data_IF_913488619859
#
_entry.id   IF_913488619859
#
_cell.length_a   1.000
_cell.length_b   1.000
_cell.length_c   1.000
_cell.angle_alpha   90.00
_cell.angle_beta   90.00
_cell.angle_gamma   90.00
#
_symmetry.space_group_name_H-M   'P 1'
#
loop_
_entity.id
_entity.type
_entity.pdbx_description
1 polymer ?
#
# COMPACT_ATOMS: atom_id res chain seq x y z
N UNK A 1 -10.88 2.20 23.38
CA UNK A 1 -10.23 2.39 21.93
C UNK A 1 -10.20 3.50 21.45
N UNK A 2 -9.20 3.62 21.08
CA UNK A 2 -9.10 4.81 20.29
C UNK A 2 -10.03 5.26 19.39
N UNK A 3 -10.79 6.68 18.88
CA UNK A 3 -12.11 6.69 18.06
C UNK A 3 -11.30 7.45 16.96
N UNK A 4 -9.61 7.71 16.88
CA UNK A 4 -8.98 8.06 15.49
C UNK A 4 -8.71 6.29 14.47
N UNK A 5 -9.24 6.32 13.36
CA UNK A 5 -9.16 5.46 12.52
C UNK A 5 -8.07 4.91 12.42
N UNK A 6 -6.83 5.75 11.94
CA UNK A 6 -5.59 5.27 12.13
C UNK A 6 -4.99 4.27 12.74
N UNK A 7 -5.17 4.76 14.75
CA UNK A 7 -5.20 3.79 15.18
C UNK A 7 -5.81 2.66 15.74
N UNK A 8 -6.74 2.58 15.04
CA UNK A 8 -7.60 1.65 15.09
C UNK A 8 -7.22 0.68 13.79
N UNK A 9 -7.07 1.26 12.51
CA UNK A 9 -6.61 0.23 11.87
C UNK A 9 -5.19 -0.79 12.20
N UNK A 10 -4.10 0.64 13.03
CA UNK A 10 -2.72 -0.54 13.43
C UNK A 10 -2.67 -1.03 14.57
N UNK A 11 -3.81 -1.22 15.47
CA UNK A 11 -4.51 -1.99 16.58
C UNK A 11 -4.90 -2.95 15.49
N UNK A 12 -5.99 -3.32 14.78
CA UNK A 12 -6.20 -4.46 14.22
C UNK A 12 -5.26 -5.24 13.15
N UNK A 13 -4.46 -4.53 12.38
CA UNK A 13 -2.60 -4.92 11.86
C UNK A 13 -2.34 -5.71 13.22
N UNK A 14 -2.13 -5.28 14.08
CA UNK A 14 -1.01 -5.51 15.22
C UNK A 14 -1.40 -6.96 15.81
N UNK A 15 -3.31 -6.54 15.83
CA UNK A 15 -3.43 -8.34 16.59
C UNK A 15 -3.55 -9.67 15.85
N UNK A 16 -3.08 -9.96 14.50
CA UNK A 16 -2.91 -10.64 13.58
C UNK A 16 -1.23 -11.41 14.84
N UNK A 17 -0.61 -10.30 14.78
CA UNK A 17 0.30 -10.77 15.78
C UNK A 17 0.68 -11.18 17.17
N UNK A 18 -0.27 -10.37 17.90
CA UNK A 18 -0.30 -10.39 19.05
C UNK A 18 -1.69 -11.22 19.91
N UNK A 19 -2.89 -11.59 18.65
CA UNK A 19 -3.70 -12.80 18.97
C UNK A 19 -5.05 -11.69 20.08
N UNK A 20 -4.77 -10.52 20.38
CA UNK A 20 -5.49 -9.52 20.64
C UNK A 20 -7.41 -9.72 20.64
N UNK A 21 -8.39 -9.94 20.95
CA UNK A 21 -9.72 -9.96 20.44
C UNK A 21 -10.26 -8.34 20.24
N UNK A 22 -9.98 -7.74 21.37
CA UNK A 22 -10.18 -6.95 21.21
C UNK A 22 -10.31 -5.38 20.13
N UNK A 23 -9.15 -5.29 19.41
CA UNK A 23 -9.31 -4.49 18.61
C UNK A 23 -9.99 -5.39 16.59
N UNK A 24 -10.27 -6.17 16.98
CA UNK A 24 -11.14 -7.22 15.72
C UNK A 24 -12.70 -5.97 15.98
N UNK A 25 -12.80 -5.87 17.17
CA UNK A 25 -14.33 -5.36 17.25
C UNK A 25 -14.70 -3.43 16.71
N UNK A 26 -13.64 -3.71 15.35
CA UNK A 26 -13.41 -1.97 14.61
C UNK A 26 -14.22 -2.70 13.26
N UNK A 27 -14.49 -4.04 13.45
CA UNK A 27 -14.84 -4.52 12.28
C UNK A 27 -15.96 -5.11 12.11
N UNK A 28 -16.78 -4.20 11.15
CA UNK A 28 -18.61 -4.61 11.08
C UNK A 28 -18.89 -6.19 11.29
N UNK A 29 -19.37 -6.76 12.08
CA UNK A 29 -19.68 -8.19 11.99
C UNK A 29 -21.15 -8.33 11.37
N UNK A 30 -21.86 -7.60 10.85
CA UNK A 30 -22.96 -7.51 9.65
C UNK A 30 -22.56 -7.61 8.28
N UNK A 31 -21.74 -6.49 7.99
CA UNK A 31 -21.17 -6.56 6.55
C UNK A 31 -19.08 -5.97 6.86
N UNK A 32 -18.84 -7.22 6.06
CA UNK A 32 -17.35 -6.59 6.10
C UNK A 32 -17.09 -7.77 4.58
N UNK A 33 -16.49 -6.63 3.83
CA UNK A 33 -16.73 -6.92 2.57
C UNK A 33 -14.74 -7.60 2.14
N UNK A 34 -14.34 -8.43 1.71
CA UNK A 34 -12.98 -8.81 1.43
C UNK A 34 -12.46 -9.02 -0.05
N UNK A 35 -11.61 -8.30 -0.55
CA UNK A 35 -10.78 -8.40 -1.85
C UNK A 35 -9.74 -9.26 -1.62
N UNK A 36 -9.33 -9.44 -0.70
CA UNK A 36 -8.23 -10.29 -0.62
C UNK A 36 -8.66 -12.20 -1.18
N UNK A 37 -8.31 -12.46 -2.12
CA UNK A 37 -8.38 -13.68 -3.22
C UNK A 37 -8.83 -14.68 -2.39
N UNK A 38 -7.29 -14.67 -1.46
CA UNK A 38 -7.20 -15.68 -0.21
C UNK A 38 -7.87 -16.05 0.78
N UNK A 39 -8.68 -14.82 1.23
CA UNK A 39 -9.71 -14.76 2.18
C UNK A 39 -11.53 -14.36 2.09
N UNK A 40 -12.19 -15.11 2.57
CA UNK A 40 -13.36 -14.88 2.78
C UNK A 40 -13.98 -13.99 3.36
N UNK A 41 -14.95 -13.61 3.04
CA UNK A 41 -15.93 -12.18 3.32
C UNK A 41 -16.28 -12.24 5.12
N UNK A 42 -16.21 -11.22 5.77
CA UNK A 42 -16.87 -10.98 7.06
C UNK A 42 -16.11 -11.76 7.98
N UNK A 43 -15.69 -12.10 9.47
CA UNK A 43 -15.21 -11.67 10.41
C UNK A 43 -14.80 -13.74 10.00
N UNK A 44 -15.82 -14.31 9.87
CA UNK A 44 -15.42 -15.68 9.97
C UNK A 44 -14.14 -15.56 9.13
N UNK A 45 -14.19 -15.21 7.79
CA UNK A 45 -13.05 -15.38 6.78
C UNK A 45 -11.83 -15.00 7.56
N UNK A 46 -11.77 -13.48 7.79
CA UNK A 46 -10.50 -12.93 8.61
C UNK A 46 -10.01 -13.93 9.70
N UNK A 47 -10.97 -14.86 10.54
CA UNK A 47 -10.70 -15.15 11.82
C UNK A 47 -9.95 -16.68 11.13
N UNK A 48 -10.28 -17.36 9.89
CA UNK A 48 -9.63 -18.67 9.12
C UNK A 48 -8.09 -18.30 9.05
N UNK A 49 -8.13 -17.26 8.54
CA UNK A 49 -6.35 -16.80 8.31
C UNK A 49 -5.50 -16.60 9.51
N UNK A 50 -6.27 -15.96 10.94
CA UNK A 50 -5.74 -16.29 11.98
C UNK A 50 -5.39 -17.41 12.63
N UNK A 51 -6.47 -18.23 12.52
CA UNK A 51 -6.66 -19.93 12.97
C UNK A 51 -5.15 -21.01 12.50
N UNK A 52 -5.05 -20.20 10.72
CA UNK A 52 -4.32 -21.16 10.06
C UNK A 52 -2.84 -20.39 10.02
N UNK A 53 -2.36 -19.81 10.90
CA UNK A 53 -1.26 -19.12 11.47
C UNK A 53 -0.45 -19.79 12.52
N UNK A 54 0.47 -20.17 12.15
CA UNK A 54 1.04 -21.04 13.49
C UNK A 54 1.30 -19.65 14.64
N UNK A 55 1.29 -20.07 15.77
CA UNK A 55 1.63 -19.84 16.64
C UNK A 55 2.68 -18.84 17.17
N UNK A 56 2.26 -17.15 17.41
CA UNK A 56 3.25 -17.04 17.83
C UNK A 56 4.31 -16.69 16.10
N UNK A 57 4.74 -17.17 14.87
CA UNK A 57 5.29 -16.93 14.18
C UNK A 57 4.94 -15.55 13.34
N UNK A 58 3.34 -15.06 13.53
CA UNK A 58 3.21 -13.48 12.73
C UNK A 58 3.84 -12.60 13.42
N UNK A 59 4.52 -11.85 12.09
CA UNK A 59 5.07 -9.89 13.02
C UNK A 59 4.37 -9.08 11.90
N UNK A 60 3.99 -7.89 12.65
CA UNK A 60 2.93 -6.87 11.62
C UNK A 60 4.06 -5.56 12.23
N UNK A 61 4.76 -5.09 11.68
CA UNK A 61 5.17 -3.83 11.47
C UNK A 61 4.14 -2.14 10.65
N UNK A 62 3.76 -1.97 10.92
CA UNK A 62 3.28 -0.73 10.52
C UNK A 62 4.23 0.53 10.15
N UNK A 63 4.58 0.71 9.13
CA UNK A 63 5.88 1.46 8.88
C UNK A 63 4.62 2.57 8.94
N UNK A 64 4.18 2.88 8.01
CA UNK A 64 3.25 4.41 7.65
C UNK A 64 1.32 4.15 7.82
N UNK A 65 0.76 4.82 7.96
CA UNK A 65 -0.57 4.76 7.77
C UNK A 65 -1.39 6.27 7.87
N UNK A 66 -2.32 6.61 6.54
CA UNK A 66 -2.71 7.44 6.54
C UNK A 66 -4.00 7.09 6.26
N UNK A 67 -4.60 8.73 6.10
CA UNK A 67 -6.75 8.81 5.85
C UNK A 67 -7.26 9.65 4.91
N UNK A 68 -7.79 9.14 4.28
CA UNK A 68 -8.47 10.08 3.18
C UNK A 68 -9.74 9.97 3.50
N UNK A 69 -11.23 10.78 3.97
CA UNK A 69 -12.55 10.72 4.10
C UNK A 69 -12.75 9.00 4.65
N UNK A 70 -13.52 8.41 4.63
CA UNK A 70 -13.96 7.11 4.99
C UNK A 70 -12.98 6.17 4.69
N UNK A 71 -11.76 5.90 4.03
CA UNK A 71 -10.41 5.15 3.60
C UNK A 71 -9.43 5.53 4.78
N UNK A 72 -9.08 4.74 5.32
CA UNK A 72 -7.40 4.52 5.83
C UNK A 72 -6.38 3.28 5.07
N UNK A 73 -5.31 3.99 4.82
CA UNK A 73 -4.44 2.86 4.04
C UNK A 73 -3.44 3.03 5.07
N UNK A 74 -2.61 1.82 5.23
CA UNK A 74 -0.97 1.51 5.85
C UNK A 74 -0.59 0.39 5.10
N UNK A 75 0.87 0.99 4.89
CA UNK A 75 1.92 0.20 4.25
C UNK A 75 2.45 -0.75 5.35
N UNK A 76 2.56 -1.74 5.43
CA UNK A 76 3.37 -2.88 6.15
C UNK A 76 4.01 -3.91 6.20
N UNK A 77 5.45 -3.73 6.83
CA UNK A 77 6.07 -5.20 7.12
C UNK A 77 5.77 -6.10 7.68
N UNK A 78 5.31 -7.28 7.16
CA UNK A 78 4.60 -8.64 7.56
C UNK A 78 5.65 -9.60 7.49
N UNK A 79 5.43 -10.46 8.28
CA UNK A 79 5.95 -11.77 8.06
C UNK A 79 5.08 -12.66 8.98
N UNK A 80 4.23 -13.07 7.92
CA UNK A 80 3.19 -14.61 7.56
C UNK A 80 3.14 -15.42 6.48
N UNK A 81 3.25 -16.58 6.74
CA UNK A 81 3.70 -17.59 5.56
C UNK A 81 5.20 -16.70 4.83
N UNK A 82 6.03 -16.22 5.20
CA UNK A 82 7.07 -15.71 5.10
C UNK A 82 7.20 -13.94 4.74
N UNK A 83 7.67 -13.25 4.25
CA UNK A 83 8.03 -11.90 4.98
C UNK A 83 8.04 -11.10 3.43
N UNK A 84 6.60 -9.68 4.06
CA UNK A 84 5.84 -9.90 3.11
C UNK A 84 5.81 -7.97 3.20
N UNK A 85 6.22 -7.42 2.42
CA UNK A 85 5.38 -6.01 2.07
C UNK A 85 4.06 -5.77 1.62
N UNK A 86 3.00 -4.70 2.07
CA UNK A 86 1.63 -4.88 2.11
C UNK A 86 1.13 -3.34 2.26
N UNK A 87 0.24 -3.22 1.34
CA UNK A 87 -0.51 -2.12 1.24
C UNK A 87 -2.10 -2.75 1.55
N UNK A 88 -2.34 -2.19 2.28
CA UNK A 88 -3.53 -2.26 3.20
C UNK A 88 -4.89 -1.21 3.03
N UNK A 89 -5.81 -0.87 2.51
CA UNK A 89 -6.58 -0.30 2.47
C UNK A 89 -8.38 -0.82 3.31
N UNK A 90 -8.54 0.23 4.02
CA UNK A 90 -9.87 0.11 4.67
C UNK A 90 -10.64 0.99 4.81
N UNK A 91 -12.02 0.64 3.98
CA UNK A 91 -13.16 1.68 4.11
C UNK A 91 -14.19 1.54 5.62
N UNK A 92 -14.05 3.09 5.94
CA UNK A 92 -15.30 3.04 7.43
C UNK A 92 -16.47 3.17 6.68
N UNK A 93 -17.41 3.00 7.70
CA UNK A 93 -19.23 3.49 7.98
C UNK A 93 -19.31 3.06 9.22
N UNK A 94 -19.82 4.47 9.46
CA UNK A 94 -20.45 4.68 11.29
C UNK A 94 -19.61 4.43 12.23
N UNK A 95 -18.58 4.80 11.69
CA UNK A 95 -17.07 4.35 13.02
C UNK A 95 -16.62 2.65 12.76
N UNK A 96 -17.00 2.02 11.49
CA UNK A 96 -16.52 0.51 11.88
C UNK A 96 -16.01 -0.08 10.41
N UNK A 97 -15.25 -0.81 10.40
CA UNK A 97 -14.88 -1.19 8.87
C UNK A 97 -15.50 -2.44 8.58
N UNK A 98 -15.97 -1.82 7.22
CA UNK A 98 -16.92 -2.19 6.16
C UNK A 98 -16.26 -2.98 5.12
N UNK A 99 -15.08 -2.61 4.80
CA UNK A 99 -14.46 -3.16 3.61
C UNK A 99 -13.29 -2.90 3.67
N UNK A 100 -12.60 -4.35 2.71
CA UNK A 100 -10.79 -4.28 3.06
C UNK A 100 -10.41 -4.69 1.39
N UNK A 101 -9.54 -3.99 1.09
CA UNK A 101 -8.45 -4.38 0.03
C UNK A 101 -6.70 -4.62 0.31
N UNK A 102 -6.39 -5.42 -0.12
CA UNK A 102 -4.63 -5.46 0.19
C UNK A 102 -4.23 -5.57 -1.41
N UNK A 103 -2.77 -5.36 -1.12
CA UNK A 103 -1.74 -5.89 -2.33
C UNK A 103 -0.56 -5.99 -1.39
N UNK A 104 0.10 -7.38 -1.52
CA UNK A 104 1.17 -8.09 -0.72
C UNK A 104 1.92 -8.27 -1.64
N UNK A 105 2.84 -8.51 -1.42
CA UNK A 105 4.87 -8.63 -2.52
C UNK A 105 5.22 -9.15 -1.32
N UNK A 106 5.96 -10.08 -1.94
CA UNK A 106 7.01 -10.81 -0.96
C UNK A 106 8.44 -10.10 -0.61
N UNK A 107 8.91 -9.84 -0.11
CA UNK A 107 10.01 -9.08 0.58
C UNK A 107 11.48 -9.42 0.07
N UNK A 108 11.89 -8.71 -1.06
CA UNK A 108 13.42 -9.18 -1.31
C UNK A 108 14.23 -9.66 -0.54
N UNK A 109 15.51 -10.48 -0.85
CA UNK A 109 16.65 -10.93 0.08
C UNK A 109 17.41 -9.69 0.28
N UNK A 110 17.65 -8.89 -0.68
CA UNK A 110 18.54 -7.47 -1.07
C UNK A 110 17.75 -6.27 -1.61
N UNK A 111 18.08 -5.04 -1.12
CA UNK A 111 17.37 -3.99 -1.20
C UNK A 111 17.94 -3.96 -3.19
N UNK A 112 17.27 -3.11 -3.86
CA UNK A 112 17.27 -2.43 -5.02
C UNK A 112 18.61 -1.70 -5.94
N UNK A 113 19.07 -1.48 -6.90
CA UNK A 113 20.56 -1.42 -7.40
C UNK A 113 20.86 -0.08 -6.53
N UNK A 114 20.04 0.70 -6.13
CA UNK A 114 20.50 1.90 -5.23
C UNK A 114 20.91 1.69 -4.02
N UNK A 115 20.61 0.43 -3.33
CA UNK A 115 20.54 0.06 -1.72
C UNK A 115 19.54 0.56 -0.96
N UNK A 116 17.93 0.68 -1.72
CA UNK A 116 16.80 1.08 -1.14
C UNK A 116 15.83 -0.01 -0.62
N UNK A 117 15.51 0.23 0.33
CA UNK A 117 14.54 -0.79 0.67
C UNK A 117 12.52 -0.59 0.11
N UNK A 118 11.99 -1.84 0.08
CA UNK A 118 10.69 -1.43 -0.03
C UNK A 118 9.84 -0.26 1.60
N UNK A 119 10.10 0.05 2.20
CA UNK A 119 9.77 0.47 3.46
C UNK A 119 10.22 1.66 3.64
N UNK A 120 11.72 2.39 3.40
CA UNK A 120 12.26 3.24 3.89
C UNK A 120 11.61 4.61 3.42
N UNK A 121 12.38 5.62 3.67
CA UNK A 121 11.31 6.79 3.43
C UNK A 121 10.92 8.05 4.57
N UNK A 122 10.22 8.54 4.26
CA UNK A 122 9.36 8.94 5.41
C UNK A 122 8.05 7.89 5.99
N UNK A 123 7.79 8.47 7.17
CA UNK A 123 6.77 7.91 7.51
C UNK A 123 5.18 8.56 8.01
N UNK A 124 5.71 9.67 8.14
CA UNK A 124 4.93 10.90 8.33
C UNK A 124 4.00 11.58 7.11
N UNK A 125 3.07 11.64 7.62
CA UNK A 125 2.44 12.90 6.23
C UNK A 125 2.95 14.18 7.11
N UNK A 126 3.23 15.31 5.48
CA UNK A 126 3.77 16.36 5.65
C UNK A 126 3.17 17.28 4.50
N UNK A 127 2.56 18.73 4.45
CA UNK A 127 2.20 19.40 3.08
C UNK A 127 0.48 19.07 3.26
N UNK A 128 -0.26 18.76 4.64
CA UNK A 128 -1.37 18.55 4.54
C UNK A 128 -2.20 19.65 3.73
N UNK A 129 -2.04 20.61 3.69
CA UNK A 129 -2.94 21.58 2.82
C UNK A 129 -2.74 21.26 0.82
N UNK A 130 -1.72 20.73 0.91
CA UNK A 130 -1.57 20.49 -0.63
C UNK A 130 -2.13 19.00 -0.96
N UNK A 131 -2.92 18.54 0.16
CA UNK A 131 -3.59 16.80 -0.25
C UNK A 131 -4.02 16.40 -1.50
N UNK A 132 -5.00 18.13 -2.29
CA UNK A 132 -5.60 17.48 -3.38
C UNK A 132 -5.16 17.60 -4.65
N UNK A 133 -4.02 18.89 -4.50
CA UNK A 133 -2.73 19.19 -5.09
C UNK A 133 -2.67 18.11 -5.28
N UNK A 134 -1.41 17.21 -4.59
CA UNK A 134 -1.13 15.94 -4.76
C UNK A 134 -1.30 14.97 -5.61
N UNK A 135 -2.96 14.77 -4.83
CA UNK A 135 -3.58 13.49 -5.24
C UNK A 135 -4.10 14.01 -6.91
N UNK A 136 -4.44 15.07 -7.48
CA UNK A 136 -4.43 15.29 -8.80
C UNK A 136 -2.82 15.18 -9.70
N UNK A 137 -1.86 15.48 -9.17
CA UNK A 137 -0.53 15.79 -10.03
C UNK A 137 -0.33 14.08 -10.40
N UNK A 138 -0.75 13.05 -9.22
CA UNK A 138 -0.46 11.85 -9.12
C UNK A 138 -1.65 10.57 -9.94
N UNK A 139 -2.85 11.48 -9.90
CA UNK A 139 -3.91 11.16 -11.23
C UNK A 139 -3.24 11.35 -12.14
N UNK A 140 -2.91 12.64 -12.47
CA UNK A 140 -2.44 13.19 -13.59
C UNK A 140 -0.90 12.05 -14.30
N UNK A 141 -0.43 11.95 -13.70
CA UNK A 141 0.87 11.16 -14.26
C UNK A 141 0.40 9.91 -14.42
N UNK A 142 -0.74 9.12 -13.22
CA UNK A 142 -1.30 7.70 -13.74
C UNK A 142 -1.72 7.60 -15.06
N UNK A 143 -2.63 8.22 -15.32
CA UNK A 143 -3.33 8.77 -16.75
C UNK A 143 -2.28 8.88 -17.85
N UNK A 144 -1.78 9.90 -17.77
CA UNK A 144 -0.48 9.95 -19.04
C UNK A 144 0.57 8.89 -19.20
N UNK A 145 0.95 8.61 -17.99
CA UNK A 145 2.09 7.68 -18.13
C UNK A 145 1.80 6.36 -18.43
N UNK A 146 1.15 5.80 -17.11
CA UNK A 146 0.88 4.16 -16.82
C UNK A 146 -0.80 3.71 -17.84
N UNK A 147 -1.45 4.46 -18.19
CA UNK A 147 -2.81 3.69 -18.90
C UNK A 147 -2.58 4.72 -20.38
N UNK A 148 -1.60 5.79 -20.62
CA UNK A 148 -1.63 6.59 -21.70
C UNK A 148 -0.16 6.44 -22.59
N UNK A 149 0.90 5.93 -21.75
CA UNK A 149 2.12 5.85 -22.77
C UNK A 149 2.55 6.81 -22.82
N UNK A 150 2.28 8.07 -22.53
CA UNK A 150 3.19 9.31 -22.58
C UNK A 150 4.28 9.18 -22.05
N UNK A 151 4.99 8.94 -22.65
CA UNK A 151 6.56 8.70 -22.03
C UNK A 151 7.36 9.93 -22.22
N UNK A 152 7.06 10.46 -23.34
CA UNK A 152 7.42 12.21 -23.55
C UNK A 152 7.51 13.23 -22.69
N UNK A 153 6.27 12.91 -21.46
CA UNK A 153 5.63 14.00 -20.90
C UNK A 153 6.13 13.40 -19.15
N UNK A 154 7.39 11.88 -19.57
CA UNK A 154 7.68 11.25 -17.86
C UNK A 154 8.53 12.46 -16.97
N UNK A 155 9.39 13.34 -17.97
CA UNK A 155 10.49 14.03 -17.56
C UNK A 155 9.66 15.48 -16.33
N UNK A 156 8.30 15.73 -16.67
CA UNK A 156 7.37 16.64 -16.21
C UNK A 156 7.02 15.82 -14.82
N UNK A 157 6.98 14.96 -14.53
CA UNK A 157 6.53 14.65 -13.13
C UNK A 157 7.35 14.10 -12.30
N UNK A 158 8.48 14.44 -12.55
CA UNK A 158 10.17 14.25 -12.11
C UNK A 158 11.43 15.05 -11.93
N UNK A 159 11.63 14.93 -10.86
CA UNK A 159 12.76 16.16 -10.41
C UNK A 159 14.17 15.35 -10.83
N UNK A 160 14.04 14.90 -11.71
CA UNK A 160 15.77 14.30 -12.52
C UNK A 160 15.85 12.92 -11.70
N UNK A 161 16.90 12.98 -11.31
CA UNK A 161 17.85 11.78 -11.02
C UNK A 161 17.28 11.97 -9.19
N UNK A 162 17.06 13.19 -8.76
CA UNK A 162 16.47 12.91 -7.21
C UNK A 162 15.27 12.38 -6.63
N UNK A 163 14.68 11.43 -7.60
CA UNK A 163 13.55 10.96 -7.77
C UNK A 163 14.13 8.89 -7.01
N UNK A 164 13.35 9.18 -5.88
CA UNK A 164 13.90 7.56 -4.84
C UNK A 164 12.88 6.48 -5.64
N UNK A 165 13.54 5.13 -5.81
CA UNK A 165 12.89 4.12 -6.30
C UNK A 165 12.89 3.17 -4.73
N UNK A 166 11.31 2.56 -4.90
CA UNK A 166 11.95 1.28 -4.34
C UNK A 166 10.91 0.25 -4.91
N UNK A 167 10.69 0.59 -5.99
CA UNK A 167 10.75 -0.91 -6.30
C UNK A 167 11.63 -1.93 -6.17
N UNK A 168 11.75 -3.21 -5.95
CA UNK A 168 13.04 -3.61 -5.78
C UNK A 168 14.17 -3.77 -6.95
N UNK A 169 13.80 -3.94 -8.06
CA UNK A 169 14.47 -4.49 -9.18
C UNK A 169 14.58 -2.91 -10.02
N UNK A 170 14.76 -1.77 -9.38
CA UNK A 170 14.92 -0.79 -10.25
C UNK A 170 15.95 0.18 -9.56
N UNK A 171 16.66 0.54 -10.08
CA UNK A 171 17.25 1.96 -9.31
C UNK A 171 16.17 3.55 -9.18
N UNK A 172 17.36 4.49 -8.54
CA UNK A 172 16.55 5.11 -7.99
C UNK A 172 16.91 6.43 -9.38
N UNK A 173 16.05 7.58 -9.76
CA UNK A 173 16.49 8.48 -11.16
C UNK A 173 15.25 8.15 -12.00
N UNK A 174 15.28 9.08 -12.67
CA UNK A 174 14.92 8.86 -14.31
C UNK A 174 15.49 7.91 -15.13
N UNK A 175 16.83 7.82 -15.01
CA UNK A 175 17.99 7.50 -15.17
C UNK A 175 17.81 6.04 -15.09
N UNK A 176 17.28 5.33 -13.50
CA UNK A 176 17.28 4.06 -13.76
C UNK A 176 15.82 3.60 -14.10
N UNK A 177 14.66 4.25 -14.11
CA UNK A 177 13.46 4.52 -14.23
C UNK A 177 13.67 3.96 -16.22
N UNK A 178 14.27 5.09 -16.82
CA UNK A 178 14.83 4.42 -18.21
C UNK A 178 15.31 3.33 -18.79
N UNK A 179 16.38 3.11 -18.06
CA UNK A 179 16.91 1.63 -17.86
C UNK A 179 16.39 0.27 -17.60
N UNK A 180 14.88 0.63 -16.75
CA UNK A 180 14.45 -0.34 -16.48
C UNK A 180 13.18 -0.58 -17.45
N UNK A 181 12.88 0.67 -18.37
CA UNK A 181 11.84 0.63 -19.34
C UNK A 181 12.65 -0.23 -20.64
N UNK A 182 13.40 0.49 -20.87
CA UNK A 182 14.37 0.10 -22.12
C UNK A 182 14.73 -1.69 -22.14
N UNK A 183 15.16 -2.11 -20.75
CA UNK A 183 15.08 -3.89 -20.57
C UNK A 183 13.60 -4.72 -20.40
N UNK A 184 12.38 -3.73 -19.80
CA UNK A 184 11.65 -4.26 -20.62
C UNK A 184 11.01 -4.51 -21.94
N UNK A 185 11.16 -3.26 -23.17
CA UNK A 185 11.12 -3.43 -23.97
C UNK A 185 11.98 -4.02 -24.94
N UNK A 186 13.34 -4.55 -24.47
CA UNK A 186 13.98 -5.63 -25.10
C UNK A 186 13.60 -7.03 -24.98
N UNK A 187 12.90 -7.33 -23.76
CA UNK A 187 12.30 -8.28 -23.70
C UNK A 187 11.25 -8.46 -23.99
N UNK A 188 10.32 -7.77 -24.57
CA UNK A 188 8.83 -7.87 -25.36
C UNK A 188 7.75 -7.97 -23.93
N UNK A 189 8.35 -7.34 -22.70
CA UNK A 189 7.31 -7.19 -21.38
C UNK A 189 6.40 -5.83 -21.83
N UNK A 190 5.16 -6.14 -21.75
CA UNK A 190 4.63 -4.57 -21.89
C UNK A 190 3.74 -4.93 -20.69
N UNK A 191 3.71 -3.87 -20.25
CA UNK A 191 2.75 -3.48 -19.05
C UNK A 191 1.49 -2.63 -19.45
N UNK A 192 0.36 -2.83 -18.91
CA UNK A 192 -0.87 -2.30 -19.46
C UNK A 192 -1.82 -1.38 -18.81
N UNK A 193 -1.95 -0.89 -17.79
CA UNK A 193 -2.99 -0.70 -16.91
C UNK A 193 -4.33 -0.22 -17.63
N UNK A 194 -5.65 -0.81 -17.03
CA UNK A 194 -6.64 -0.51 -17.49
C UNK A 194 -7.55 0.54 -17.23
N UNK A 195 -6.98 0.79 -15.74
CA UNK A 195 -8.14 1.09 -15.00
C UNK A 195 -7.70 1.88 -13.45
N UNK A 196 -7.66 3.57 -13.38
CA UNK A 196 -7.69 4.07 -11.70
C UNK A 196 -8.66 3.54 -11.42
N UNK A 197 -9.06 2.86 -10.23
CA UNK A 197 -10.06 2.76 -8.95
C UNK A 197 -10.35 3.50 -8.17
N UNK A 198 -9.18 3.59 -7.62
CA UNK A 198 -8.81 5.10 -6.09
C UNK A 198 -7.85 5.83 -6.59
N UNK A 199 -7.89 7.10 -5.92
CA UNK A 199 -6.71 8.04 -5.60
C UNK A 199 -6.72 8.07 -4.07
N UNK A 200 -6.19 7.54 -3.25
CA UNK A 200 -6.50 8.52 -1.27
C UNK A 200 -5.07 9.05 -1.09
N UNK A 201 -5.26 10.15 -0.63
CA UNK A 201 -3.91 10.48 -0.20
C UNK A 201 -4.18 11.92 1.38
N UNK A 202 -3.17 11.74 1.95
CA UNK A 202 -3.05 12.38 3.06
C UNK A 202 -1.81 13.35 3.34
N UNK A 203 -1.65 14.80 2.77
CA UNK A 203 -0.48 15.59 2.54
C UNK A 203 0.64 15.05 1.39
N UNK A 204 1.44 14.67 1.46
CA UNK A 204 2.32 14.11 0.40
C UNK A 204 2.25 13.49 0.23
N UNK A 205 1.55 12.37 0.78
CA UNK A 205 1.54 11.07 0.24
C UNK A 205 -0.11 10.44 -0.53
N UNK A 206 0.59 10.06 -1.65
CA UNK A 206 -1.01 9.53 -2.66
C UNK A 206 -0.68 7.38 -2.78
N UNK A 207 -1.66 7.51 -2.97
CA UNK A 207 -2.09 6.03 -3.04
C UNK A 207 -3.23 5.92 -4.31
#
# INVERSE_FOLDING_TARGET
MSSDPKAQVVALLKSIETGEAAPVAVVNPAKYIQHNLAVGDGLAGFGAVLQALPKGSAKVNTVRVFQDGEFVFAHTEYNFFGPKIGFDIFRFEGGKIVEHWDNLQETPAKPNPSGRTMIDGPAVAADLDKTAANKKLVAAFVDDILVNGRLDRLAGYYDGDNYHQHNPQIADGLSGLGAALQAMAKAGVTMKYHKVHKVLGEGNFVL
#
